data_IF_606431553039
#
_entry.id   IF_606431553039
#
_cell.length_a   1.000
_cell.length_b   1.000
_cell.length_c   1.000
_cell.angle_alpha   90.00
_cell.angle_beta   90.00
_cell.angle_gamma   90.00
#
_symmetry.space_group_name_H-M   'P 1'
#
loop_
_entity.id
_entity.type
_entity.pdbx_description
1 polymer ?
#
# COMPACT_ATOMS: atom_id res chain seq x y z
N UNK A 1 -4.05 -12.08 16.07
CA UNK A 1 -4.16 -11.13 16.99
C UNK A 1 -4.90 -10.55 17.03
N UNK A 2 -5.51 -9.74 18.08
CA UNK A 2 -6.36 -8.65 17.93
C UNK A 2 -5.72 -7.33 17.81
N UNK A 3 -4.16 -7.53 18.30
CA UNK A 3 -3.67 -5.97 17.95
C UNK A 3 -3.81 -6.16 16.34
N UNK A 4 -3.71 -6.60 15.32
CA UNK A 4 -3.62 -6.75 14.19
C UNK A 4 -4.82 -5.77 13.28
N UNK A 5 -4.43 -4.94 12.72
CA UNK A 5 -4.88 -4.33 11.43
C UNK A 5 -5.05 -5.44 9.90
N UNK A 6 -6.18 -5.48 8.97
CA UNK A 6 -6.69 -7.01 8.56
C UNK A 6 -6.89 -6.24 6.96
N UNK A 7 -6.63 -6.36 5.90
CA UNK A 7 -7.03 -6.07 4.40
C UNK A 7 -7.32 -7.18 3.40
N UNK A 8 -8.16 -7.70 3.07
CA UNK A 8 -8.82 -8.61 2.61
C UNK A 8 -9.19 -7.81 0.97
N UNK A 9 -8.28 -8.33 -0.31
CA UNK A 9 -8.30 -7.66 -1.22
C UNK A 9 -9.09 -8.92 -2.30
N UNK A 10 -10.36 -8.95 -3.22
CA UNK A 10 -10.99 -9.83 -3.46
C UNK A 10 -10.48 -9.41 -5.12
N UNK A 11 -9.81 -10.62 -6.16
CA UNK A 11 -9.48 -10.52 -7.10
C UNK A 11 -10.73 -11.42 -8.09
N UNK A 12 -11.17 -12.56 -7.34
CA UNK A 12 -12.59 -12.97 -8.30
C UNK A 12 -13.30 -13.78 -7.48
N UNK A 13 -14.61 -13.64 -7.65
CA UNK A 13 -16.00 -14.31 -6.77
C UNK A 13 -16.31 -13.10 -6.06
N UNK A 14 -17.60 -14.15 -5.56
CA UNK A 14 -18.54 -13.65 -4.72
C UNK A 14 -18.07 -13.67 -3.21
N UNK A 15 -17.73 -12.34 -2.69
CA UNK A 15 -16.96 -12.96 -1.29
C UNK A 15 -17.68 -11.78 -0.35
N UNK A 16 -18.27 -11.84 1.10
CA UNK A 16 -18.54 -11.19 1.92
C UNK A 16 -17.53 -11.09 3.25
N UNK A 17 -16.82 -10.00 3.56
CA UNK A 17 -16.32 -9.63 4.64
C UNK A 17 -16.96 -9.34 6.04
N UNK A 18 -17.56 -10.23 6.97
CA UNK A 18 -18.44 -10.24 8.20
C UNK A 18 -19.93 -9.34 7.96
N UNK A 19 -20.09 -10.35 6.92
CA UNK A 19 -21.57 -9.97 5.86
C UNK A 19 -21.30 -8.82 4.85
N UNK A 20 -20.30 -8.30 5.23
CA UNK A 20 -20.38 -6.91 4.00
C UNK A 20 -19.77 -7.67 2.80
N UNK A 21 -20.63 -6.84 1.47
CA UNK A 21 -19.89 -7.56 -0.08
C UNK A 21 -18.47 -6.96 0.22
N UNK A 22 -17.49 -7.59 -0.45
CA UNK A 22 -16.07 -6.70 -1.10
C UNK A 22 -16.24 -7.11 -2.31
N UNK A 23 -16.06 -6.54 -3.56
CA UNK A 23 -16.29 -6.65 -4.94
C UNK A 23 -14.92 -7.16 -5.77
N UNK A 24 -14.44 -7.92 -6.90
CA UNK A 24 -13.30 -7.42 -7.49
C UNK A 24 -12.53 -6.08 -7.69
N UNK A 25 -11.03 -6.35 -7.66
CA UNK A 25 -10.97 -5.00 -6.97
C UNK A 25 -11.03 -4.05 -6.21
N UNK A 26 -12.12 -4.44 -5.11
CA UNK A 26 -11.61 -3.54 -3.34
C UNK A 26 -11.04 -4.37 -2.49
N UNK A 27 -10.95 -3.19 -1.78
CA UNK A 27 -9.59 -3.58 -0.78
C UNK A 27 -10.64 -3.67 0.65
N UNK A 28 -11.11 -4.80 0.92
CA UNK A 28 -11.86 -4.29 2.83
C UNK A 28 -11.00 -4.49 4.27
N UNK A 29 -11.31 -2.94 4.81
CA UNK A 29 -9.86 -2.93 5.64
C UNK A 29 -11.15 -3.34 7.43
N UNK A 30 -10.27 -4.07 7.81
CA UNK A 30 -10.64 -4.63 9.42
C UNK A 30 -9.83 -3.81 10.22
N UNK A 31 -9.90 -2.98 11.06
CA UNK A 31 -9.49 -2.08 11.91
C UNK A 31 -9.30 -3.29 13.65
N UNK A 32 -8.20 -2.96 13.92
CA UNK A 32 -7.58 -4.04 15.03
C UNK A 32 -9.13 -4.11 15.99
N UNK A 33 -8.65 -4.78 16.89
CA UNK A 33 -9.68 -5.50 17.97
C UNK A 33 -10.49 -6.58 17.71
N UNK A 34 -10.49 -7.91 16.64
CA UNK A 34 -11.02 -8.61 15.97
C UNK A 34 -10.25 -9.77 16.24
N UNK A 35 -10.68 -10.45 17.08
CA UNK A 35 -10.18 -11.95 16.94
C UNK A 35 -10.26 -12.89 15.93
N UNK A 36 -11.37 -12.99 15.06
CA UNK A 36 -11.53 -14.07 13.71
C UNK A 36 -12.50 -12.46 12.76
N UNK A 37 -12.18 -13.27 11.46
CA UNK A 37 -12.83 -12.61 10.70
C UNK A 37 -13.35 -13.51 9.72
N UNK A 38 -14.66 -13.49 9.24
CA UNK A 38 -15.57 -14.24 8.64
C UNK A 38 -15.59 -14.04 7.19
N UNK A 39 -15.29 -14.51 6.37
CA UNK A 39 -15.18 -15.04 5.18
C UNK A 39 -16.32 -15.80 4.36
N UNK A 40 -16.93 -14.86 3.37
CA UNK A 40 -17.99 -16.19 2.43
C UNK A 40 -18.41 -15.82 1.57
N UNK A 41 -17.70 -17.02 0.50
CA UNK A 41 -17.95 -17.42 -0.63
C UNK A 41 -19.70 -17.34 -1.17
N UNK A 42 -20.47 -16.31 -1.69
CA UNK A 42 -21.75 -16.79 -1.90
C UNK A 42 -22.16 -17.51 -3.31
N UNK A 43 -21.28 -17.85 -3.95
CA UNK A 43 -21.37 -18.71 -5.17
C UNK A 43 -20.71 -19.72 -4.96
N UNK A 44 -20.88 -20.97 -5.90
CA UNK A 44 -20.72 -22.38 -6.40
C UNK A 44 -19.39 -21.99 -7.07
N UNK A 45 -18.68 -20.86 -7.93
CA UNK A 45 -17.82 -21.15 -8.74
C UNK A 45 -16.34 -20.31 -7.45
N UNK A 46 -15.50 -20.94 -7.63
CA UNK A 46 -14.03 -20.61 -6.66
C UNK A 46 -13.90 -18.96 -6.98
N UNK A 47 -13.45 -18.61 -5.04
CA UNK A 47 -13.26 -17.30 -4.94
C UNK A 47 -11.89 -17.05 -4.93
N UNK A 48 -10.97 -16.52 -5.58
CA UNK A 48 -9.63 -15.97 -5.02
C UNK A 48 -9.58 -14.65 -4.34
N UNK A 49 -8.73 -14.36 -3.38
CA UNK A 49 -8.48 -13.44 -2.35
C UNK A 49 -7.20 -13.43 -1.93
N UNK A 50 -6.69 -12.40 -1.68
CA UNK A 50 -5.81 -11.92 -0.89
C UNK A 50 -5.86 -10.98 0.39
N UNK A 51 -5.49 -12.09 1.80
CA UNK A 51 -5.58 -11.58 3.09
C UNK A 51 -3.99 -11.16 3.44
N UNK A 52 -4.40 -9.71 3.75
CA UNK A 52 -3.17 -9.08 4.11
C UNK A 52 -3.30 -8.57 5.83
N UNK A 53 -2.12 -8.96 6.43
CA UNK A 53 -2.47 -8.52 7.95
C UNK A 53 -1.25 -8.30 8.61
N UNK A 54 -1.04 -7.28 10.10
CA UNK A 54 0.02 -7.09 10.86
C UNK A 54 0.02 -5.98 11.61
N UNK A 55 0.37 -5.41 12.64
CA UNK A 55 -0.06 -4.21 13.76
C UNK A 55 0.09 -3.21 12.75
N UNK A 56 -0.75 -2.35 13.37
CA UNK A 56 -0.89 -0.71 12.91
C UNK A 56 0.65 -0.06 12.81
N UNK A 57 0.63 0.69 11.77
CA UNK A 57 2.07 1.24 11.58
C UNK A 57 1.92 2.73 12.26
N UNK A 58 3.00 2.93 13.19
CA UNK A 58 2.90 3.79 14.19
C UNK A 58 3.79 4.69 13.79
N UNK A 59 4.51 5.13 12.68
CA UNK A 59 5.06 6.38 11.76
C UNK A 59 4.25 6.90 10.99
N UNK A 60 4.58 8.08 10.58
CA UNK A 60 3.67 9.34 10.04
C UNK A 60 4.80 8.94 8.82
N UNK A 61 4.41 8.75 7.83
CA UNK A 61 5.19 8.34 6.36
C UNK A 61 4.48 9.34 5.09
N UNK A 62 5.47 9.52 4.59
CA UNK A 62 4.74 10.70 2.88
C UNK A 62 4.99 9.38 2.06
N UNK A 63 4.67 9.14 1.41
CA UNK A 63 4.49 8.35 0.34
C UNK A 63 4.45 9.21 -1.24
N UNK A 64 5.55 9.60 -1.92
CA UNK A 64 5.52 10.30 -2.97
C UNK A 64 6.25 9.44 -4.18
N UNK A 65 5.53 9.36 -5.63
CA UNK A 65 6.09 7.96 -6.19
C UNK A 65 6.59 6.98 -6.24
N UNK A 66 7.85 6.44 -5.85
CA UNK A 66 8.58 4.74 -5.44
C UNK A 66 9.07 5.48 -4.09
N UNK A 67 9.16 6.56 -3.63
CA UNK A 67 9.97 7.13 -2.54
C UNK A 67 8.32 6.98 -1.39
N UNK A 68 9.44 6.55 0.33
CA UNK A 68 8.72 6.37 1.11
C UNK A 68 9.95 6.84 2.65
N UNK A 69 9.43 7.84 2.72
CA UNK A 69 9.75 8.88 4.05
C UNK A 69 9.37 9.23 5.08
N UNK A 70 9.92 10.44 5.77
CA UNK A 70 9.03 10.87 7.29
C UNK A 70 9.10 12.69 6.84
N UNK A 71 9.94 12.90 5.90
CA UNK A 71 10.18 14.44 6.14
C UNK A 71 9.65 14.75 3.86
N UNK A 72 9.57 15.76 3.96
CA UNK A 72 9.14 16.35 2.41
C UNK A 72 10.80 16.38 2.01
N UNK A 73 11.89 16.86 2.69
CA UNK A 73 13.22 16.87 2.51
C UNK A 73 13.53 16.03 2.25
N UNK A 74 13.47 14.83 3.04
CA UNK A 74 13.97 12.94 2.60
C UNK A 74 13.28 12.60 1.00
N UNK A 75 12.25 12.90 0.63
CA UNK A 75 11.81 12.94 -0.20
C UNK A 75 12.55 13.89 -1.63
N UNK A 76 12.63 15.06 -1.28
CA UNK A 76 13.17 15.93 -2.48
C UNK A 76 14.45 15.01 -2.23
N UNK A 77 15.38 14.97 -1.87
CA UNK A 77 16.92 14.52 -1.59
C UNK A 77 16.67 13.05 -2.27
N UNK A 78 15.94 12.08 -2.28
CA UNK A 78 15.48 10.50 -3.16
C UNK A 78 15.35 10.83 -4.18
N UNK A 79 14.68 12.12 -4.60
CA UNK A 79 14.21 12.28 -5.99
C UNK A 79 15.72 12.89 -6.73
N UNK A 80 16.60 13.95 -5.88
CA UNK A 80 18.02 14.16 -6.91
C UNK A 80 18.62 13.12 -6.86
N UNK A 81 18.85 12.54 -5.88
CA UNK A 81 19.88 11.27 -5.92
C UNK A 81 18.78 10.01 -6.66
N UNK A 82 17.63 9.92 -7.24
CA UNK A 82 18.00 9.10 -8.43
C UNK A 82 17.74 9.55 -9.73
N UNK A 83 17.61 11.31 -9.83
CA UNK A 83 17.59 11.86 -11.26
C UNK A 83 19.56 12.01 -11.19
N UNK A 84 20.29 12.23 -10.31
CA UNK A 84 21.67 12.15 -10.58
C UNK A 84 22.08 10.31 -11.04
N UNK A 85 21.33 9.34 -10.05
CA UNK A 85 22.02 8.46 -10.68
C UNK A 85 23.40 7.80 -9.32
N UNK A 86 23.22 8.27 -8.26
CA UNK A 86 24.01 8.51 -7.45
C UNK A 86 24.25 7.58 -5.86
N UNK A 87 22.60 7.04 -6.13
CA UNK A 87 22.53 6.33 -5.00
C UNK A 87 21.82 4.98 -4.93
N UNK A 88 21.05 4.74 -6.41
CA UNK A 88 20.15 3.97 -6.58
C UNK A 88 20.69 2.43 -7.42
N UNK A 89 22.44 2.35 -7.59
CA UNK A 89 22.82 1.49 -8.31
C UNK A 89 22.41 1.98 -10.05
N UNK A 90 22.89 0.83 -10.12
CA UNK A 90 22.68 0.59 -11.97
C UNK A 90 22.04 -0.89 -12.44
N UNK A 91 21.27 -0.74 -13.46
CA UNK A 91 20.22 -2.42 -13.27
C UNK A 91 21.15 -2.47 -14.96
N UNK A 92 21.56 -3.27 -14.85
CA UNK A 92 22.39 -4.01 -16.10
C UNK A 92 21.20 -4.92 -16.93
N UNK A 93 21.32 -5.06 -18.56
CA UNK A 93 20.51 -5.72 -19.24
C UNK A 93 19.24 -5.11 -19.40
N UNK A 94 19.12 -4.02 -19.13
CA UNK A 94 17.28 -3.56 -19.69
C UNK A 94 17.91 -2.57 -20.34
N UNK A 95 17.10 -2.07 -21.41
CA UNK A 95 17.49 -1.60 -22.84
C UNK A 95 16.72 -0.43 -22.89
N UNK A 96 16.91 0.72 -21.93
CA UNK A 96 16.08 1.32 -21.55
C UNK A 96 16.63 2.62 -20.73
N UNK A 97 16.17 3.89 -20.75
CA UNK A 97 16.67 5.28 -20.04
C UNK A 97 16.08 4.89 -18.57
N UNK A 98 16.52 5.23 -17.31
CA UNK A 98 16.02 5.12 -16.15
C UNK A 98 14.94 5.65 -16.30
N UNK A 99 13.55 5.65 -15.52
CA UNK A 99 12.73 6.10 -15.59
C UNK A 99 12.70 7.94 -14.96
N UNK A 100 12.01 8.87 -15.58
CA UNK A 100 12.42 10.06 -14.75
C UNK A 100 11.11 10.37 -13.53
N UNK A 101 11.95 10.63 -12.44
CA UNK A 101 10.69 10.90 -11.48
C UNK A 101 10.33 12.41 -11.98
N UNK A 102 9.03 12.04 -11.42
CA UNK A 102 7.96 13.42 -11.49
C UNK A 102 8.52 14.88 -11.24
N UNK A 103 8.00 15.60 -11.71
CA UNK A 103 8.45 16.90 -10.68
C UNK A 103 7.23 17.31 -9.39
N UNK A 104 8.37 17.59 -8.41
CA UNK A 104 7.38 17.86 -7.43
C UNK A 104 6.59 18.41 -7.20
N UNK A 105 5.31 18.53 -6.26
CA UNK A 105 4.15 19.69 -5.83
C UNK A 105 4.26 20.82 -5.51
N UNK A 106 4.21 21.91 -5.85
CA UNK A 106 4.33 23.36 -5.27
C UNK A 106 3.62 23.15 -3.86
N UNK A 107 3.50 22.33 -3.04
CA UNK A 107 3.43 22.20 -1.30
C UNK A 107 4.07 20.71 -0.53
N UNK A 108 4.22 21.39 -0.20
CA UNK A 108 4.59 20.77 0.90
C UNK A 108 4.35 19.25 0.95
N UNK A 109 4.35 17.78 0.90
CA UNK A 109 4.03 16.80 1.16
C UNK A 109 3.68 16.31 2.36
N UNK A 110 2.57 15.72 2.83
CA UNK A 110 2.06 16.20 4.54
C UNK A 110 2.03 14.27 4.02
N UNK A 111 2.99 14.16 5.99
CA UNK A 111 2.68 12.83 6.22
C UNK A 111 1.02 11.83 6.53
N UNK A 112 0.61 10.54 5.99
CA UNK A 112 -0.61 10.15 6.11
C UNK A 112 -0.25 10.06 7.67
N UNK A 113 -1.56 10.59 8.15
CA UNK A 113 -1.74 10.12 9.81
C UNK A 113 -2.98 8.94 9.93
N UNK A 114 -1.95 7.79 10.57
CA UNK A 114 -3.14 7.20 10.90
C UNK A 114 -4.02 7.55 11.85
N UNK A 115 -5.32 7.67 11.76
CA UNK A 115 -6.72 8.07 12.46
C UNK A 115 -6.59 7.23 13.60
N UNK A 116 -6.39 7.51 14.84
CA UNK A 116 -6.43 6.97 16.18
C UNK A 116 -7.93 6.68 16.58
#
# INVERSE_FOLDING_TARGET
DPGFEHGVLVDSGDVRLDGTVVRPAELAYAAPGRRALTLTNQAPAAARLLMLGGPPFPEEIIMWWNFVGRSHDEIVRAREDWTKGDRFGEVHGYDGSPLPAPELPNVPLKPRRNRR
#
